data_IF_572665942226
#
_entry.id   IF_572665942226
#
_cell.length_a   1.000
_cell.length_b   1.000
_cell.length_c   1.000
_cell.angle_alpha   90.00
_cell.angle_beta   90.00
_cell.angle_gamma   90.00
#
_symmetry.space_group_name_H-M   'P 1'
#
loop_
_entity.id
_entity.type
_entity.pdbx_description
1 polymer ?
#
# COMPACT_ATOMS: atom_id res chain seq x y z
N UNK A 1 -3.34 9.37 -13.81
CA UNK A 1 -1.84 8.98 -12.08
C UNK A 1 -0.68 8.73 -12.28
N UNK A 2 0.04 9.17 -11.42
CA UNK A 2 1.37 8.83 -10.94
C UNK A 2 1.09 7.76 -9.71
N UNK A 3 1.40 6.61 -9.34
CA UNK A 3 1.52 6.25 -8.11
C UNK A 3 2.56 5.24 -7.57
N UNK A 4 2.61 5.74 -6.55
CA UNK A 4 3.35 4.85 -5.65
C UNK A 4 3.00 4.11 -5.26
N UNK A 5 3.25 2.70 -5.21
CA UNK A 5 2.91 1.86 -3.86
C UNK A 5 3.97 1.10 -3.29
N UNK A 6 3.89 0.60 -2.03
CA UNK A 6 4.13 -0.17 -1.09
C UNK A 6 3.65 -0.77 -0.41
N UNK A 7 4.70 -1.70 0.77
CA UNK A 7 3.87 -2.94 1.44
C UNK A 7 4.89 -2.92 2.67
N UNK A 8 4.17 -4.47 3.59
CA UNK A 8 5.42 -4.82 4.53
C UNK A 8 5.77 -6.12 4.05
N UNK A 9 4.63 -7.00 3.45
CA UNK A 9 4.58 -8.35 2.86
C UNK A 9 5.97 -8.56 2.22
N UNK A 10 6.83 -7.40 1.61
CA UNK A 10 7.80 -7.19 1.02
C UNK A 10 7.09 -7.56 -0.56
N UNK A 11 8.38 -7.21 -1.68
CA UNK A 11 8.24 -6.98 -3.33
C UNK A 11 7.64 -8.55 -3.89
N UNK A 12 7.67 -9.38 -3.30
CA UNK A 12 7.25 -10.67 -4.01
C UNK A 12 5.74 -11.03 -3.74
N UNK A 13 5.57 -10.76 -2.75
CA UNK A 13 4.02 -10.84 -2.49
C UNK A 13 2.75 -10.86 -3.40
N UNK A 14 2.12 -11.61 -3.42
CA UNK A 14 0.58 -11.55 -4.41
C UNK A 14 0.31 -10.39 -3.81
N UNK A 15 -0.14 -9.47 -2.85
CA UNK A 15 -1.36 -8.52 -2.32
C UNK A 15 -0.99 -7.34 -3.41
N UNK A 16 0.51 -7.20 -3.14
CA UNK A 16 1.13 -5.94 -3.80
C UNK A 16 1.03 -6.40 -5.41
N UNK A 17 1.03 -7.19 -6.07
CA UNK A 17 1.05 -7.02 -7.22
C UNK A 17 -0.55 -7.39 -8.25
N UNK A 18 -1.05 -7.68 -7.17
CA UNK A 18 -2.52 -7.80 -7.70
C UNK A 18 -2.93 -6.25 -8.01
N UNK A 19 -2.29 -5.42 -6.76
CA UNK A 19 -2.67 -3.83 -6.65
C UNK A 19 -2.17 -3.62 -7.95
N UNK A 20 -0.87 -3.39 -8.14
CA UNK A 20 0.31 -2.91 -8.73
C UNK A 20 -0.41 -3.45 -10.68
N UNK A 21 -0.73 -4.18 -10.58
CA UNK A 21 -0.89 -4.85 -11.89
C UNK A 21 -2.43 -4.30 -12.19
N UNK A 22 -3.23 -4.16 -11.58
CA UNK A 22 -4.73 -3.97 -11.84
C UNK A 22 -4.61 -2.26 -12.05
N UNK A 23 -3.68 -1.53 -11.11
CA UNK A 23 -3.72 0.60 -11.91
C UNK A 23 -2.71 0.66 -12.91
N UNK A 24 -2.25 -0.35 -13.11
CA UNK A 24 -1.35 -0.57 -14.73
C UNK A 24 -2.15 -0.42 -15.82
N UNK A 25 -3.10 -1.70 -15.72
CA UNK A 25 -4.00 -1.91 -16.24
C UNK A 25 -5.00 -1.16 -16.58
N UNK A 26 -5.47 -0.19 -15.72
CA UNK A 26 -6.48 1.17 -15.67
C UNK A 26 -5.62 2.09 -16.42
N UNK A 27 -4.12 1.67 -16.91
CA UNK A 27 -3.44 3.38 -17.18
C UNK A 27 -2.65 4.40 -16.70
N UNK A 28 -3.07 4.00 -15.41
CA UNK A 28 -1.93 4.36 -14.29
C UNK A 28 -0.14 4.26 -14.31
N UNK A 29 0.42 5.43 -14.33
CA UNK A 29 1.87 5.22 -14.19
C UNK A 29 2.44 4.45 -12.41
N UNK A 30 2.85 3.14 -12.71
CA UNK A 30 2.67 2.59 -11.53
C UNK A 30 4.20 2.70 -10.96
N UNK A 31 4.96 3.28 -10.16
CA UNK A 31 5.97 2.61 -8.99
C UNK A 31 5.77 1.59 -7.77
N UNK A 32 6.83 0.35 -7.62
CA UNK A 32 6.33 -0.55 -6.83
C UNK A 32 7.89 -0.04 -5.96
N UNK A 33 7.82 0.36 -4.69
CA UNK A 33 8.93 0.15 -4.04
C UNK A 33 8.89 -0.52 -2.48
N UNK A 34 9.42 -1.83 -2.17
CA UNK A 34 9.28 -2.81 -1.27
C UNK A 34 10.46 -3.05 -0.63
N UNK A 35 9.72 -3.63 0.52
CA UNK A 35 11.19 -3.91 1.36
C UNK A 35 11.70 -5.91 0.63
N UNK A 36 13.07 -6.12 0.43
CA UNK A 36 13.46 -7.61 -0.07
C UNK A 36 12.69 -8.62 -0.08
N UNK A 37 12.34 -8.61 1.87
CA UNK A 37 11.81 -9.71 2.55
C UNK A 37 10.60 -9.18 3.41
N UNK A 38 10.07 -9.99 3.92
CA UNK A 38 8.84 -9.79 5.01
C UNK A 38 9.64 -8.88 6.20
N UNK A 39 9.09 -8.10 6.41
CA UNK A 39 8.89 -7.11 7.80
C UNK A 39 8.11 -6.94 8.11
N UNK A 40 6.69 -8.00 8.11
CA UNK A 40 5.68 -7.82 8.83
C UNK A 40 6.19 -7.34 10.26
N UNK A 41 5.25 -6.27 10.89
CA UNK A 41 5.33 -5.70 12.21
C UNK A 41 6.60 -4.99 12.69
N UNK A 42 7.30 -4.55 11.94
CA UNK A 42 8.36 -3.42 12.11
C UNK A 42 7.50 -2.29 12.48
N UNK A 43 6.59 -2.10 12.62
CA UNK A 43 5.87 -0.66 12.88
C UNK A 43 6.73 0.58 11.93
N UNK A 44 6.67 1.37 12.64
CA UNK A 44 7.05 3.25 11.71
C UNK A 44 9.06 3.02 11.94
N UNK A 45 9.51 2.42 11.84
CA UNK A 45 10.97 1.99 11.90
C UNK A 45 12.00 3.31 10.62
N UNK A 46 12.50 3.68 10.88
CA UNK A 46 13.10 4.68 10.02
C UNK A 46 14.86 3.93 10.51
N UNK A 47 15.57 3.73 8.97
CA UNK A 47 17.23 3.13 9.30
C UNK A 47 18.36 4.15 9.00
N UNK A 48 18.41 4.82 10.16
CA UNK A 48 19.31 5.81 10.30
C UNK A 48 21.44 5.75 10.33
N UNK A 49 21.57 4.21 11.02
CA UNK A 49 22.88 3.89 11.24
C UNK A 49 23.81 2.96 10.27
N UNK A 50 22.68 2.55 9.21
CA UNK A 50 23.36 2.03 7.87
C UNK A 50 23.08 2.52 6.61
N UNK A 51 23.65 2.25 5.71
CA UNK A 51 23.12 2.28 4.02
C UNK A 51 22.05 1.84 3.82
N UNK A 52 21.19 2.06 2.83
CA UNK A 52 19.79 1.52 2.13
C UNK A 52 20.11 1.08 1.06
N UNK A 53 19.99 0.35 0.67
CA UNK A 53 20.63 -0.23 -0.90
C UNK A 53 18.34 -0.43 -2.07
N UNK A 54 18.50 -0.19 -2.95
CA UNK A 54 17.53 -0.38 -3.72
C UNK A 54 17.96 -1.51 -5.14
N UNK A 55 17.42 -1.99 -5.52
CA UNK A 55 17.92 -2.87 -6.59
C UNK A 55 16.41 -3.00 -7.36
N UNK A 56 16.85 -2.87 -8.81
CA UNK A 56 15.62 -2.78 -10.13
C UNK A 56 14.79 -4.82 -9.80
N UNK A 57 13.79 -4.74 -10.38
CA UNK A 57 13.38 -5.91 -9.88
C UNK A 57 12.47 -6.06 -11.52
N UNK A 58 12.50 -7.13 -11.92
CA UNK A 58 11.97 -7.36 -13.48
C UNK A 58 10.98 -8.54 -13.44
N UNK A 59 10.07 -8.44 -14.46
CA UNK A 59 9.43 -9.58 -14.75
C UNK A 59 8.53 -10.23 -13.75
N UNK A 60 8.26 -9.63 -12.46
CA UNK A 60 7.32 -10.24 -11.10
C UNK A 60 5.89 -9.32 -11.39
N UNK A 61 6.21 -8.00 -12.30
CA UNK A 61 5.08 -6.98 -12.28
C UNK A 61 4.80 -6.76 -14.04
N UNK A 62 3.90 -6.58 -14.38
CA UNK A 62 3.39 -5.76 -16.29
C UNK A 62 4.37 -4.88 -16.29
N UNK A 63 4.68 -5.20 -17.43
CA UNK A 63 6.00 -4.36 -18.14
C UNK A 63 5.86 -3.17 -17.89
N UNK A 64 5.22 -2.51 -17.83
CA UNK A 64 4.31 -0.84 -17.49
C UNK A 64 4.76 -0.51 -16.12
N UNK A 65 5.31 -1.87 -15.23
CA UNK A 65 4.99 -1.12 -13.78
C UNK A 65 6.87 -1.28 -13.23
N UNK A 66 7.26 -0.28 -12.63
CA UNK A 66 8.42 0.09 -12.63
C UNK A 66 8.76 -0.61 -11.13
N UNK A 67 9.93 -1.41 -10.66
CA UNK A 67 9.84 -1.27 -9.58
C UNK A 67 11.33 -1.88 -8.83
N UNK A 68 11.14 -1.93 -7.48
CA UNK A 68 12.71 -1.84 -6.11
C UNK A 68 12.29 -2.70 -5.47
N UNK A 69 13.02 -3.61 -4.96
CA UNK A 69 13.59 -4.34 -3.98
C UNK A 69 13.92 -3.21 -3.12
N UNK A 70 14.04 -2.75 -1.69
CA UNK A 70 14.70 -1.86 -0.58
C UNK A 70 14.94 -3.03 0.22
N UNK A 71 16.49 -2.55 1.02
CA UNK A 71 17.13 -3.43 2.41
C UNK A 71 16.26 -2.40 3.36
N UNK A 72 15.70 -1.73 3.62
CA UNK A 72 14.69 -1.26 4.56
C UNK A 72 13.85 -1.21 5.31
N UNK A 73 13.11 -0.54 5.79
CA UNK A 73 11.63 -0.67 6.66
C UNK A 73 10.56 -0.16 5.37
N UNK A 74 9.23 -0.71 5.21
CA UNK A 74 8.21 -0.32 4.58
C UNK A 74 8.31 1.62 4.24
N UNK A 75 8.72 2.60 5.80
CA UNK A 75 8.81 3.96 5.88
C UNK A 75 10.00 4.17 5.06
N UNK A 76 11.26 3.33 5.33
CA UNK A 76 12.47 3.50 4.35
C UNK A 76 12.09 3.50 2.73
N UNK A 77 11.27 2.18 2.37
CA UNK A 77 10.60 2.05 1.17
C UNK A 77 10.44 3.35 0.43
N UNK A 78 9.31 4.26 1.04
CA UNK A 78 8.64 5.46 0.66
C UNK A 78 9.60 6.55 0.53
N UNK A 79 10.38 6.70 1.41
CA UNK A 79 11.20 8.06 1.74
C UNK A 79 11.94 7.88 0.38
N UNK A 80 12.93 6.70 0.48
CA UNK A 80 13.45 6.54 -0.54
C UNK A 80 13.63 6.57 -2.27
N UNK A 81 11.87 5.91 -2.06
CA UNK A 81 11.06 6.43 -3.69
C UNK A 81 11.49 7.93 -4.14
N UNK A 82 10.37 8.63 -2.71
CA UNK A 82 9.89 9.89 -3.33
C UNK A 82 11.70 10.65 -2.97
N UNK A 83 12.50 10.75 -2.35
CA UNK A 83 13.94 11.65 -2.53
C UNK A 83 14.72 11.38 -3.99
N UNK A 84 14.64 9.85 -4.26
CA UNK A 84 16.09 9.06 -5.04
C UNK A 84 15.54 8.30 -6.04
N UNK A 85 14.14 7.68 -6.41
CA UNK A 85 14.11 6.57 -7.14
C UNK A 85 13.17 7.24 -8.08
N UNK A 86 12.16 8.18 -7.59
CA UNK A 86 11.15 8.69 -8.45
C UNK A 86 11.54 9.90 -9.45
N UNK A 87 11.53 10.01 -10.66
CA UNK A 87 11.83 11.24 -11.58
C UNK A 87 10.82 12.14 -11.13
N UNK A 88 9.64 11.94 -10.75
CA UNK A 88 8.65 13.01 -10.78
C UNK A 88 7.72 12.88 -9.24
N UNK A 89 6.88 13.65 -8.45
CA UNK A 89 6.29 13.34 -7.20
C UNK A 89 5.04 12.74 -7.65
N UNK A 90 4.85 11.56 -6.97
CA UNK A 90 3.36 10.74 -7.40
C UNK A 90 2.07 11.49 -6.81
N UNK A 91 1.29 11.61 -7.65
CA UNK A 91 -0.21 12.05 -7.08
C UNK A 91 -0.27 11.54 -5.60
N UNK A 92 -0.44 10.20 -5.90
CA UNK A 92 -0.91 9.85 -4.05
C UNK A 92 0.09 8.01 -4.33
N UNK A 93 0.25 7.75 -2.57
CA UNK A 93 0.91 7.07 -2.41
C UNK A 93 -0.43 5.76 -1.75
N UNK A 94 -0.18 4.41 -2.18
CA UNK A 94 -0.58 3.50 -1.63
C UNK A 94 -0.06 2.66 -1.20
N UNK A 95 -0.58 1.88 0.12
CA UNK A 95 -0.27 0.62 0.77
C UNK A 95 -0.69 -0.54 0.38
N UNK A 96 -0.34 -1.92 0.53
CA UNK A 96 -0.76 -3.07 0.44
C UNK A 96 -0.80 -4.01 -0.60
N UNK A 97 -1.90 -4.91 -1.10
CA UNK A 97 -2.86 -5.14 -0.22
C UNK A 97 -2.55 -5.95 0.92
N UNK A 98 -2.23 -5.94 1.94
CA UNK A 98 -2.06 -6.61 3.48
C UNK A 98 -2.42 -8.00 3.61
N UNK A 99 -1.89 -8.70 3.97
CA UNK A 99 -2.72 -10.32 4.39
C UNK A 99 -2.97 -10.43 5.64
N UNK A 100 -4.22 -9.84 5.89
CA UNK A 100 -4.73 -9.68 7.33
C UNK A 100 -5.53 -8.16 7.90
N UNK A 101 -6.08 -8.00 8.69
CA UNK A 101 -6.48 -6.99 9.03
C UNK A 101 -5.81 -5.45 9.78
N UNK A 102 -6.02 -4.36 9.72
CA UNK A 102 -5.34 -3.48 10.34
C UNK A 102 -6.89 -2.26 10.76
N UNK A 103 -6.61 -3.07 12.30
CA UNK A 103 -8.23 -2.49 12.69
C UNK A 103 -7.63 -2.58 14.36
N UNK A 104 -8.17 -1.38 14.68
CA UNK A 104 -7.95 -0.12 16.02
C UNK A 104 -6.29 0.09 16.17
N UNK A 105 -6.06 -0.62 17.58
CA UNK A 105 -4.44 -0.12 17.96
C UNK A 105 -3.51 -0.61 16.76
N UNK A 106 -3.73 -2.04 16.18
CA UNK A 106 -2.92 -2.36 15.49
C UNK A 106 -2.37 -1.89 14.33
N UNK A 107 -3.30 -0.57 14.16
CA UNK A 107 -2.67 0.50 12.97
C UNK A 107 -1.28 1.03 13.42
N UNK A 108 -1.13 1.15 14.92
CA UNK A 108 0.34 1.63 14.91
C UNK A 108 1.61 0.92 15.00
N UNK A 109 1.29 -0.04 14.83
CA UNK A 109 2.36 -1.45 14.36
C UNK A 109 2.69 -1.62 13.27
N UNK A 110 1.91 -1.23 12.03
CA UNK A 110 1.10 -1.97 10.80
C UNK A 110 2.02 -0.95 10.00
N UNK A 111 3.22 -1.99 9.37
CA UNK A 111 4.11 -1.77 8.11
C UNK A 111 3.61 -1.30 6.91
N UNK A 112 2.68 -1.81 6.57
CA UNK A 112 1.40 -1.20 5.59
C UNK A 112 1.01 0.10 5.50
N UNK A 113 0.40 0.50 7.25
CA UNK A 113 0.12 1.89 7.50
C UNK A 113 1.21 2.59 7.35
N UNK A 114 2.27 2.14 7.80
CA UNK A 114 3.64 3.16 8.25
C UNK A 114 4.03 3.86 6.76
N UNK A 115 3.78 2.80 5.68
CA UNK A 115 4.58 2.96 4.32
C UNK A 115 3.41 4.01 3.80
N UNK A 116 2.42 4.15 4.00
CA UNK A 116 1.11 4.93 3.31
C UNK A 116 1.18 6.77 4.36
N UNK A 117 1.28 6.00 5.80
CA UNK A 117 1.92 7.41 6.64
C UNK A 117 2.72 8.34 6.07
N UNK A 118 4.16 7.71 5.31
CA UNK A 118 5.15 8.49 5.01
C UNK A 118 5.08 9.30 3.52
N UNK A 119 3.57 9.02 3.06
CA UNK A 119 2.83 9.51 2.02
C UNK A 119 2.56 10.99 2.69
N UNK A 120 1.62 10.96 3.30
CA UNK A 120 1.50 11.75 4.19
C UNK A 120 2.05 12.89 5.18
N UNK A 121 3.22 12.50 5.47
CA UNK A 121 4.24 13.25 5.95
C UNK A 121 4.89 14.07 5.25
N UNK A 122 5.01 13.66 3.72
CA UNK A 122 5.39 13.98 2.72
C UNK A 122 3.99 14.96 1.72
N UNK A 123 2.84 15.15 2.97
CA UNK A 123 1.74 16.29 1.95
C UNK A 123 1.37 15.07 0.73
N UNK A 124 1.60 13.58 0.72
CA UNK A 124 0.48 13.37 -0.71
C UNK A 124 -0.07 12.29 -0.11
N UNK A 125 -1.51 12.81 -0.79
CA UNK A 125 -2.55 11.98 -0.32
C UNK A 125 -2.67 9.94 -0.12
N UNK A 126 -2.91 9.59 0.95
CA UNK A 126 -2.41 8.23 1.47
C UNK A 126 -3.33 7.25 1.39
N UNK A 127 -3.42 5.71 0.80
CA UNK A 127 -4.18 5.20 1.02
C UNK A 127 -3.70 3.44 1.34
N UNK A 128 -3.81 3.19 2.46
CA UNK A 128 -3.66 1.56 3.00
C UNK A 128 -4.74 0.45 3.18
N UNK A 129 -4.49 -0.69 2.24
CA UNK A 129 -5.48 -1.53 2.38
C UNK A 129 -5.60 -3.09 2.52
N UNK A 130 -5.95 -3.71 3.34
CA UNK A 130 -5.78 -4.84 3.81
C UNK A 130 -6.96 -5.52 3.56
N UNK A 131 -6.71 -6.83 3.04
CA UNK A 131 -7.39 -8.43 2.99
C UNK A 131 -8.17 -8.38 4.30
N UNK A 132 -8.94 -8.55 4.98
CA UNK A 132 -9.94 -8.94 6.01
C UNK A 132 -10.29 -10.01 6.59
N UNK A 133 -9.04 -11.28 5.82
CA UNK A 133 -9.49 -12.71 5.96
C UNK A 133 -8.34 -13.16 6.19
N UNK A 134 -8.25 -13.87 7.27
CA UNK A 134 -7.00 -14.89 7.81
C UNK A 134 -6.81 -16.18 7.12
N UNK A 135 -7.60 -16.48 6.11
CA UNK A 135 -7.66 -17.93 5.47
C UNK A 135 -7.99 -17.53 4.04
N UNK A 136 -8.37 -15.87 3.56
CA UNK A 136 -8.26 -16.04 2.22
C UNK A 136 -7.18 -15.22 1.54
N UNK A 137 -6.64 -15.85 0.39
CA UNK A 137 -5.49 -15.83 -0.23
C UNK A 137 -5.88 -14.93 -2.00
N UNK A 138 -7.08 -14.77 -2.21
CA UNK A 138 -7.82 -14.45 -3.25
C UNK A 138 -7.38 -13.14 -3.05
N UNK A 139 -6.91 -12.09 -3.52
CA UNK A 139 -6.50 -10.31 -3.89
C UNK A 139 -7.32 -10.02 -4.58
N UNK A 140 -8.08 -10.64 -5.64
CA UNK A 140 -8.36 -10.23 -6.66
C UNK A 140 -8.98 -8.88 -6.11
N UNK A 141 -10.54 -9.82 -5.67
CA UNK A 141 -11.56 -9.00 -4.84
C UNK A 141 -11.15 -7.53 -4.42
N UNK A 142 -10.13 -7.59 -3.59
CA UNK A 142 -9.69 -6.59 -2.62
C UNK A 142 -9.19 -5.56 -3.90
N UNK A 143 -8.19 -5.68 -5.02
CA UNK A 143 -7.78 -5.30 -5.96
C UNK A 143 -8.83 -4.64 -6.83
N UNK A 144 -9.80 -5.62 -6.88
CA UNK A 144 -10.83 -4.60 -7.79
C UNK A 144 -11.56 -3.46 -7.01
N UNK A 145 -11.66 -3.33 -5.62
CA UNK A 145 -12.55 -2.42 -4.86
C UNK A 145 -11.41 -1.57 -4.74
N UNK A 146 -9.80 -1.79 -4.58
CA UNK A 146 -8.97 -0.64 -4.74
C UNK A 146 -8.65 0.29 -5.68
N UNK A 147 -9.03 -0.50 -7.04
CA UNK A 147 -9.12 -0.06 -8.39
C UNK A 147 -10.34 1.44 -8.31
N UNK A 148 -11.63 0.57 -7.93
CA UNK A 148 -12.43 1.64 -8.18
C UNK A 148 -12.75 2.83 -7.04
N UNK A 149 -11.75 2.19 -5.88
CA UNK A 149 -12.08 3.53 -4.97
C UNK A 149 -10.81 4.39 -5.35
N UNK A 150 -9.47 4.25 -6.31
CA UNK A 150 -8.71 5.23 -6.87
C UNK A 150 -9.10 5.74 -8.46
N UNK A 151 -10.21 5.22 -9.02
CA UNK A 151 -10.84 5.75 -10.16
C UNK A 151 -11.80 7.28 -9.32
N UNK A 152 -12.34 7.08 -8.08
CA UNK A 152 -12.84 7.75 -7.39
C UNK A 152 -12.07 9.02 -6.73
N UNK A 153 -11.24 8.76 -6.21
CA UNK A 153 -10.21 9.50 -6.11
C UNK A 153 -9.50 10.62 -7.01
N UNK A 154 -9.65 10.11 -8.27
CA UNK A 154 -9.06 10.82 -9.27
C UNK A 154 -9.99 11.91 -9.57
N UNK A 155 -11.24 11.22 -9.78
CA UNK A 155 -12.43 12.32 -10.28
C UNK A 155 -12.60 13.12 -9.04
N UNK A 156 -12.16 13.14 -7.37
CA UNK A 156 -12.54 13.58 -6.70
C UNK A 156 -11.18 13.45 -5.88
N UNK A 157 -10.26 14.23 -6.06
CA UNK A 157 -9.11 14.49 -5.17
C UNK A 157 -9.24 14.64 -3.70
N UNK A 158 -8.54 13.92 -2.80
CA UNK A 158 -8.35 13.73 -1.48
C UNK A 158 -7.63 14.30 -0.86
N UNK A 159 -8.01 15.52 0.13
CA UNK A 159 -6.91 16.22 0.50
C UNK A 159 -5.65 15.62 0.59
N UNK A 160 -4.77 16.51 0.47
CA UNK A 160 -3.63 15.67 0.76
C UNK A 160 -3.10 15.30 2.54
N UNK A 161 -2.84 15.63 3.23
CA UNK A 161 -2.91 15.60 4.87
C UNK A 161 -4.06 14.38 5.23
N UNK A 162 -4.88 13.49 4.02
CA UNK A 162 -5.58 12.27 4.54
C UNK A 162 -5.46 11.05 4.16
N UNK A 163 -4.78 10.17 5.24
CA UNK A 163 -5.04 9.00 4.89
C UNK A 163 -6.28 8.42 4.96
N UNK A 164 -6.40 7.61 4.43
CA UNK A 164 -7.73 5.81 4.22
C UNK A 164 -6.89 4.57 4.65
N UNK A 165 -7.52 4.41 5.78
CA UNK A 165 -7.14 3.36 5.74
C UNK A 165 -8.68 1.85 5.37
N UNK A 166 -8.21 1.27 4.78
CA UNK A 166 -9.64 0.74 4.07
C UNK A 166 -8.92 -1.24 4.32
N UNK A 167 -9.95 -1.70 5.20
CA UNK A 167 -10.12 -3.54 5.10
C UNK A 167 -11.11 -3.92 4.40
N UNK A 168 -10.51 -4.71 3.37
CA UNK A 168 -11.48 -5.11 2.70
C UNK A 168 -11.81 -6.99 2.64
N UNK A 169 -13.35 -7.39 3.32
CA UNK A 169 -13.11 -8.42 3.53
C UNK A 169 -13.15 -9.78 2.45
N UNK A 170 -12.74 -10.58 3.19
CA UNK A 170 -12.14 -11.60 2.23
C UNK A 170 -13.25 -12.36 1.35
N UNK A 171 -14.40 -12.25 1.08
CA UNK A 171 -15.63 -13.27 0.95
C UNK A 171 -16.28 -12.26 -0.27
N UNK A 172 -15.45 -11.39 -1.19
CA UNK A 172 -16.49 -10.51 -2.03
C UNK A 172 -16.97 -10.85 -3.11
N UNK A 173 -16.87 -12.26 -3.46
CA UNK A 173 -17.33 -12.76 -4.38
C UNK A 173 -19.15 -12.95 -4.35
N UNK A 174 -19.86 -12.68 -3.36
CA UNK A 174 -21.14 -12.23 -2.92
C UNK A 174 -21.58 -11.07 -2.11
N UNK A 175 -20.54 -9.78 -2.40
CA UNK A 175 -21.20 -8.62 -2.11
C UNK A 175 -21.48 -7.88 -3.40
N UNK A 176 -22.04 -7.67 -3.31
CA UNK A 176 -22.28 -6.09 -4.31
C UNK A 176 -22.10 -5.02 -3.34
N UNK A 177 -21.08 -4.55 -3.97
CA UNK A 177 -20.09 -3.24 -3.50
C UNK A 177 -21.79 -1.80 -3.07
N UNK A 178 -22.23 -2.26 -1.74
CA UNK A 178 -23.39 -1.42 -1.42
C UNK A 178 -22.62 -0.42 0.18
N UNK A 179 -21.88 -1.35 0.90
CA UNK A 179 -22.18 -0.72 2.12
C UNK A 179 -20.80 -0.24 2.40
N UNK A 180 -19.82 0.79 1.96
CA UNK A 180 -18.89 1.47 2.57
C UNK A 180 -19.25 2.06 3.52
N UNK A 181 -18.45 1.69 4.79
CA UNK A 181 -18.88 2.35 5.86
C UNK A 181 -17.53 2.60 6.71
N UNK A 182 -17.43 4.36 6.56
CA UNK A 182 -17.13 5.10 7.53
C UNK A 182 -17.03 5.43 8.81
N UNK A 183 -15.93 4.51 9.58
CA UNK A 183 -15.80 4.72 10.92
C UNK A 183 -14.63 5.68 11.17
N UNK A 184 -14.79 6.51 12.10
CA UNK A 184 -13.59 6.80 12.97
C UNK A 184 -13.23 5.57 13.32
N UNK A 185 -11.62 5.90 14.15
CA UNK A 185 -10.52 4.82 14.32
C UNK A 185 -10.88 4.35 15.72
N UNK A 186 -11.44 2.81 16.73
CA UNK A 186 -12.20 3.09 18.01
C UNK A 186 -11.07 1.94 18.49
N UNK A 187 -10.60 1.86 19.63
CA UNK A 187 -9.18 1.14 20.20
C UNK A 187 -9.99 -0.22 19.74
N UNK A 188 -9.35 -1.20 19.74
CA UNK A 188 -9.31 -2.82 20.03
C UNK A 188 -7.82 -3.47 19.99
N UNK A 189 -8.36 -3.66 21.59
CA UNK A 189 -7.32 -4.31 22.23
C UNK A 189 -6.59 -5.82 22.35
N UNK A 190 -5.64 -7.00 22.09
CA UNK A 190 -5.36 -7.93 22.14
C UNK A 190 -5.05 -8.45 23.36
N UNK A 191 -5.54 -7.90 24.54
CA UNK A 191 -6.03 -8.56 26.00
C UNK A 191 -6.84 -8.69 26.96
#
# INVERSE_FOLDING_TARGET
MRILIGNDDGIFAQGIRSLANGLAADGHEVTVVCPDRERSATGHGLTLHQPIRAEIVESIFDSSVKAWACSGTPADCIKLALFALLAERPDVVLAGINHGPNLGTDILYSGTVSAAMEGIIENIPSIAFSLAGYTSRDFEGAANFARSLVKRVEGKPMPGSMLLNVNVPGNLRLFHCGDVNIKQHRPRHWF
#
